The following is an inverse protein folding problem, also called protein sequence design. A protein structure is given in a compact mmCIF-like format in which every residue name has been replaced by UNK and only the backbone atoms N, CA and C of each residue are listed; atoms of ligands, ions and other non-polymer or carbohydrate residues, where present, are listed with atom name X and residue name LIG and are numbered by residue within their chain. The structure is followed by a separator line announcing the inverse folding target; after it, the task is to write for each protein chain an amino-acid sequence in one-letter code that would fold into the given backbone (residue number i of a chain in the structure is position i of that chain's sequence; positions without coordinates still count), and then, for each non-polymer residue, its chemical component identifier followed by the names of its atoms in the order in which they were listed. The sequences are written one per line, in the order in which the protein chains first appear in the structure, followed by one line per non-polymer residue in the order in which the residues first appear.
data_IF_079037385554
#
_entry.id   IF_079037385554
#
_cell.length_a   1.000
_cell.length_b   1.000
_cell.length_c   1.000
_cell.angle_alpha   90.00
_cell.angle_beta   90.00
_cell.angle_gamma   90.00
#
_symmetry.space_group_name_H-M   'P 1'
#
loop_
_entity.id
_entity.type
_entity.pdbx_description
1 polymer ?
#
# COMPACT_ATOMS: atom_id res chain seq x y z
N UNK A 1 5.74 -8.63 10.88
CA UNK A 1 7.20 -8.89 10.85
C UNK A 1 7.52 -7.08 10.94
N UNK A 2 8.30 -6.37 11.67
CA UNK A 2 8.14 -5.02 11.89
C UNK A 2 9.80 -4.76 12.00
N UNK A 3 10.36 -3.96 11.33
CA UNK A 3 11.82 -3.50 11.54
C UNK A 3 11.49 -1.95 12.45
N UNK A 4 11.60 -2.28 13.35
CA UNK A 4 11.19 -1.15 14.83
C UNK A 4 12.43 0.35 14.41
N UNK A 5 13.37 -0.49 14.02
CA UNK A 5 14.85 0.72 13.95
C UNK A 5 15.07 0.98 12.49
N UNK A 6 14.70 0.50 11.62
CA UNK A 6 14.40 1.26 9.78
C UNK A 6 13.23 1.83 9.82
N UNK A 7 12.31 1.74 10.41
CA UNK A 7 10.60 2.79 11.15
C UNK A 7 11.52 3.47 11.54
N UNK A 8 12.48 4.05 12.86
CA UNK A 8 12.62 5.38 13.37
C UNK A 8 13.75 5.81 12.27
N UNK A 9 14.81 5.11 11.76
CA UNK A 9 15.84 5.40 10.70
C UNK A 9 15.48 6.37 9.69
N UNK A 10 14.15 5.88 9.19
CA UNK A 10 13.91 6.51 7.72
C UNK A 10 12.47 7.71 8.38
N UNK A 11 12.32 7.67 9.79
CA UNK A 11 11.07 8.20 9.96
C UNK A 11 11.37 9.96 10.04
N UNK A 12 11.04 10.56 9.21
CA UNK A 12 11.14 12.30 8.49
C UNK A 12 11.24 13.05 10.12
N UNK A 13 10.31 12.77 11.10
CA UNK A 13 10.32 13.33 12.67
C UNK A 13 11.34 12.99 13.56
N UNK A 14 12.59 12.07 12.77
CA UNK A 14 13.90 11.52 13.72
C UNK A 14 14.23 12.35 15.24
N UNK A 15 13.88 13.56 15.19
CA UNK A 15 14.61 14.56 15.89
C UNK A 15 13.48 14.55 17.48
N UNK A 16 12.30 14.65 17.35
CA UNK A 16 11.26 14.53 17.93
C UNK A 16 10.37 13.62 18.07
N UNK A 17 10.37 12.38 17.71
CA UNK A 17 9.49 10.66 17.65
C UNK A 17 10.47 9.85 17.79
N UNK A 18 9.85 8.89 18.39
CA UNK A 18 10.40 7.56 18.68
C UNK A 18 9.16 6.66 18.41
N UNK A 19 9.76 5.80 17.84
CA UNK A 19 8.18 4.75 16.94
C UNK A 19 8.44 3.50 17.90
N UNK A 20 7.84 3.15 18.44
CA UNK A 20 7.60 1.70 19.00
C UNK A 20 6.46 0.31 18.88
N UNK A 21 6.12 1.02 17.75
CA UNK A 21 4.96 0.46 17.28
C UNK A 21 3.62 0.74 16.28
N UNK A 22 3.62 0.17 14.92
CA UNK A 22 2.71 0.37 14.19
C UNK A 22 0.95 0.46 14.39
N UNK A 23 0.23 0.98 13.86
CA UNK A 23 -1.54 0.55 13.64
C UNK A 23 -1.46 -0.60 13.37
N UNK A 24 -2.92 -1.97 13.12
CA UNK A 24 -2.89 -2.71 13.53
C UNK A 24 -2.67 -3.45 11.52
N UNK A 25 -2.55 -2.78 10.38
CA UNK A 25 -2.32 -3.40 9.65
C UNK A 25 -0.84 -3.03 9.05
N UNK A 26 0.04 -2.11 9.79
CA UNK A 26 1.66 -2.10 9.80
C UNK A 26 1.99 -0.74 8.86
N UNK A 27 0.67 0.04 8.16
CA UNK A 27 1.58 1.27 7.66
C UNK A 27 1.72 1.91 7.62
N UNK A 28 0.90 2.13 9.00
CA UNK A 28 1.30 3.48 9.95
C UNK A 28 2.17 3.17 11.33
N UNK A 29 3.24 3.42 11.72
CA UNK A 29 4.14 3.56 11.97
C UNK A 29 4.12 4.39 13.11
N UNK A 30 4.01 4.94 14.48
CA UNK A 30 2.97 6.27 14.87
C UNK A 30 3.82 6.47 16.50
N UNK A 31 4.38 7.38 16.68
CA UNK A 31 4.12 7.69 18.24
C UNK A 31 3.28 7.68 19.33
N UNK A 32 3.46 7.27 20.50
CA UNK A 32 2.36 7.54 21.24
C UNK A 32 1.27 8.75 21.18
N UNK A 33 0.00 8.76 20.45
CA UNK A 33 -0.88 9.44 20.58
C UNK A 33 -0.78 9.41 19.50
N UNK A 34 0.01 9.21 18.39
CA UNK A 34 -0.05 9.58 17.23
C UNK A 34 -1.60 9.15 16.05
N UNK A 35 -1.64 9.82 15.27
CA UNK A 35 -3.08 9.85 14.64
C UNK A 35 -2.58 9.99 12.63
N UNK A 36 -3.00 9.49 11.75
CA UNK A 36 -3.32 9.57 10.91
C UNK A 36 -4.65 9.65 10.03
N UNK A 37 -4.52 10.14 8.92
CA UNK A 37 -5.54 10.59 7.94
C UNK A 37 -5.18 9.83 6.58
N UNK A 38 -5.84 8.81 6.33
CA UNK A 38 -5.59 7.98 5.38
C UNK A 38 -6.44 8.09 3.96
N UNK A 39 -5.77 7.95 3.02
CA UNK A 39 -6.39 8.20 1.21
C UNK A 39 -5.66 7.51 0.47
N UNK A 40 -6.57 7.18 -1.02
CA UNK A 40 -6.11 6.33 -1.94
C UNK A 40 -6.31 6.59 -2.95
N UNK A 41 -5.58 7.01 -4.26
CA UNK A 41 -5.41 7.04 -5.26
C UNK A 41 -5.90 5.74 -6.37
N UNK A 42 -6.91 5.74 -7.09
CA UNK A 42 -7.16 4.68 -7.90
C UNK A 42 -6.68 4.66 -9.13
N UNK A 43 -5.22 3.94 -9.29
CA UNK A 43 -4.40 3.70 -10.67
C UNK A 43 -4.97 3.48 -12.15
N UNK A 44 -6.22 2.98 -12.07
CA UNK A 44 -6.92 2.13 -12.93
C UNK A 44 -7.12 3.27 -13.43
N UNK A 45 -7.68 4.80 -13.39
CA UNK A 45 -7.73 5.82 -13.84
C UNK A 45 -7.06 6.72 -14.47
N UNK A 46 -5.73 5.97 -14.66
CA UNK A 46 -4.80 6.63 -15.34
C UNK A 46 -4.06 5.51 -16.44
N UNK A 47 -4.51 4.70 -16.59
CA UNK A 47 -4.25 3.90 -17.56
C UNK A 47 -4.69 4.44 -19.37
N UNK A 48 -4.24 4.68 -19.99
CA UNK A 48 -4.75 5.03 -21.37
C UNK A 48 -4.35 4.02 -22.27
N UNK A 49 -5.43 3.94 -23.49
CA UNK A 49 -5.01 2.84 -24.46
C UNK A 49 -5.58 1.27 -23.66
N UNK A 50 -5.80 0.76 -22.57
CA UNK A 50 -5.69 -0.25 -21.79
C UNK A 50 -5.47 -1.44 -22.97
N UNK A 51 -4.76 -2.43 -22.36
CA UNK A 51 -4.50 -3.96 -22.86
C UNK A 51 -4.11 -3.74 -25.08
N UNK A 52 -3.50 -3.19 -25.03
CA UNK A 52 -3.37 -2.23 -26.30
C UNK A 52 -1.24 -2.15 -26.58
N UNK A 53 -1.10 -2.34 -27.87
CA UNK A 53 0.22 -2.24 -27.66
C UNK A 53 0.78 -0.43 -27.20
N UNK A 54 -0.07 -0.07 -27.42
CA UNK A 54 0.28 1.23 -26.94
C UNK A 54 -0.55 2.43 -25.71
N UNK A 55 -0.60 0.90 -24.64
CA UNK A 55 -1.23 1.26 -23.11
C UNK A 55 0.13 1.84 -22.66
N UNK A 56 -0.24 2.67 -22.25
CA UNK A 56 0.93 3.65 -21.35
C UNK A 56 0.21 4.35 -19.94
N UNK A 57 0.72 4.87 -19.00
CA UNK A 57 0.38 5.83 -17.63
C UNK A 57 0.17 7.06 -18.12
N UNK A 58 -1.08 7.47 -17.36
CA UNK A 58 -0.68 9.24 -17.56
C UNK A 58 -0.24 10.36 -16.30
N UNK A 59 0.61 10.31 -16.48
CA UNK A 59 1.70 11.05 -15.62
C UNK A 59 1.25 12.33 -15.11
N UNK A 60 0.74 12.96 -16.01
CA UNK A 60 0.28 14.56 -15.68
C UNK A 60 -0.99 15.29 -15.00
N UNK A 61 -1.97 13.89 -15.13
CA UNK A 61 -3.11 13.81 -14.97
C UNK A 61 -2.94 13.05 -13.02
N UNK A 62 -1.76 11.99 -13.36
CA UNK A 62 -1.36 11.92 -11.97
C UNK A 62 -0.97 12.61 -10.85
N UNK A 63 0.06 13.97 -11.64
CA UNK A 63 0.43 14.69 -10.46
C UNK A 63 -0.79 15.90 -10.02
N UNK A 64 -1.37 15.68 -10.92
CA UNK A 64 -2.72 17.07 -10.50
C UNK A 64 -3.44 16.40 -9.77
N UNK A 65 -3.53 14.91 -9.97
CA UNK A 65 -4.87 14.18 -8.69
C UNK A 65 -4.19 14.59 -7.50
N UNK A 66 -2.49 13.93 -7.41
CA UNK A 66 -2.01 13.44 -6.00
C UNK A 66 -2.00 15.55 -5.77
N UNK A 67 -1.77 16.30 -6.26
CA UNK A 67 -1.67 17.57 -5.63
C UNK A 67 -2.86 17.81 -5.14
N UNK A 68 -4.19 17.53 -5.75
CA UNK A 68 -5.50 18.05 -5.90
C UNK A 68 -5.81 17.64 -4.36
N UNK A 69 -5.26 16.04 -3.98
CA UNK A 69 -5.82 15.20 -2.97
C UNK A 69 -4.66 15.38 -1.69
N UNK A 70 -3.41 15.59 -2.13
CA UNK A 70 -2.90 16.36 -0.65
C UNK A 70 -3.53 17.35 0.36
N UNK A 71 -4.10 18.28 -0.48
CA UNK A 71 -5.07 19.76 -0.03
C UNK A 71 -5.73 18.48 0.52
N UNK A 72 -6.79 18.47 -0.02
CA UNK A 72 -7.87 18.06 0.89
C UNK A 72 -7.85 16.53 1.90
N UNK A 73 -6.65 16.05 1.58
CA UNK A 73 -5.87 15.06 3.22
C UNK A 73 -5.71 16.38 4.27
N UNK A 74 -4.83 17.60 3.82
CA UNK A 74 -4.56 18.50 5.13
C UNK A 74 -5.88 19.24 5.06
N UNK A 75 -7.05 19.60 4.78
CA UNK A 75 -8.41 19.79 5.14
C UNK A 75 -9.09 18.99 5.78
N UNK A 76 -8.80 17.50 5.79
CA UNK A 76 -9.53 16.79 7.01
C UNK A 76 -8.71 16.86 8.35
N UNK A 77 -7.67 17.32 7.77
CA UNK A 77 -6.62 17.47 9.27
C UNK A 77 -7.91 18.54 10.38
N UNK A 78 -8.20 19.93 9.76
CA UNK A 78 -8.99 20.63 10.17
C UNK A 78 -10.56 20.31 10.73
N UNK A 79 -11.09 19.58 10.44
CA UNK A 79 -12.09 19.05 10.53
C UNK A 79 -11.86 17.52 11.41
N UNK A 80 -11.05 17.02 11.37
CA UNK A 80 -10.73 15.84 12.43
C UNK A 80 -11.40 15.29 13.13
N UNK A 81 -11.94 14.34 13.72
CA UNK A 81 -13.06 13.86 14.95
C UNK A 81 -13.05 12.90 15.92
N UNK A 82 -11.27 13.27 15.99
CA UNK A 82 -10.43 12.35 16.89
C UNK A 82 -10.72 12.68 18.56
N UNK A 83 -11.10 11.22 19.12
CA UNK A 83 -11.55 11.24 20.37
C UNK A 83 -10.70 12.35 21.48
N UNK A 84 -9.18 11.33 21.15
CA UNK A 84 -8.45 11.96 22.37
C UNK A 84 -7.88 13.41 22.20
N UNK A 85 -7.56 13.90 23.28
CA UNK A 85 -7.27 15.46 23.24
C UNK A 85 -5.36 15.67 22.82
N UNK A 86 -4.93 14.75 23.10
CA UNK A 86 -3.56 14.17 23.08
C UNK A 86 -3.17 13.84 21.44
N UNK A 87 -4.26 13.35 20.60
CA UNK A 87 -4.22 12.76 19.27
C UNK A 87 -4.85 14.14 18.36
N UNK A 88 -5.27 15.16 18.88
CA UNK A 88 -5.95 16.01 18.27
C UNK A 88 -4.39 16.90 18.34
N UNK A 89 -3.46 17.13 19.55
CA UNK A 89 -2.46 17.90 19.44
C UNK A 89 -1.54 17.55 18.41
N UNK A 90 -1.19 16.06 18.55
CA UNK A 90 -0.26 15.37 17.89
C UNK A 90 -1.11 15.48 16.17
N UNK A 91 -1.84 15.07 15.91
CA UNK A 91 -2.46 15.95 14.23
C UNK A 91 -2.67 17.34 13.81
N UNK A 92 -2.95 17.99 14.75
CA UNK A 92 -2.54 19.70 14.37
C UNK A 92 -1.07 20.02 14.23
N UNK A 93 -0.12 19.75 15.69
CA UNK A 93 1.04 19.94 15.33
C UNK A 93 1.99 19.33 14.35
N UNK A 94 1.74 18.23 13.82
CA UNK A 94 2.26 17.35 12.90
C UNK A 94 2.07 16.90 11.36
N UNK A 95 0.40 17.50 11.43
CA UNK A 95 -0.61 17.02 9.87
C UNK A 95 -0.06 15.80 9.16
N UNK A 96 0.38 14.92 10.22
CA UNK A 96 0.94 13.57 9.53
C UNK A 96 -0.71 12.70 8.84
N UNK A 97 -0.32 12.47 7.58
CA UNK A 97 -1.28 11.86 6.64
C UNK A 97 -0.49 11.08 5.66
N UNK A 98 -1.39 10.10 5.32
CA UNK A 98 -0.88 8.37 4.47
C UNK A 98 -1.67 8.43 3.00
N UNK A 99 -1.28 9.39 2.37
CA UNK A 99 -1.66 8.65 0.88
C UNK A 99 -1.08 8.36 0.22
N UNK A 100 -2.06 6.67 -0.18
CA UNK A 100 -1.45 5.74 -0.79
C UNK A 100 -1.94 5.49 -2.14
N UNK A 101 -2.48 4.58 -2.90
CA UNK A 101 -3.48 4.10 -3.86
C UNK A 101 -3.73 2.53 -3.97
N UNK A 102 -4.27 2.64 -4.91
CA UNK A 102 -5.32 1.25 -5.10
C UNK A 102 -5.42 0.58 -6.40
N UNK A 103 -5.14 -0.86 -6.85
CA UNK A 103 -5.76 -0.88 -8.27
C UNK A 103 -4.32 -0.73 -8.75
N UNK A 104 -2.93 -1.64 -8.48
CA UNK A 104 -1.51 -1.80 -8.36
C UNK A 104 -1.55 -2.34 -9.54
N UNK A 105 -1.89 -3.95 -9.19
CA UNK A 105 -2.02 -5.17 -10.04
C UNK A 105 -2.72 -4.71 -11.08
N UNK A 106 -4.01 -4.53 -11.14
CA UNK A 106 -4.95 -4.30 -12.51
C UNK A 106 -4.52 -3.41 -13.66
N UNK A 107 -3.91 -1.95 -12.54
CA UNK A 107 -2.98 -1.32 -13.22
C UNK A 107 -2.19 -1.70 -14.26
N UNK A 108 -1.24 -2.71 -14.15
CA UNK A 108 -0.23 -3.42 -14.39
C UNK A 108 -0.69 -4.76 -15.45
N UNK A 109 -2.00 -5.07 -15.33
CA UNK A 109 -2.70 -5.80 -16.36
C UNK A 109 -3.11 -5.08 -17.49
N UNK A 110 -3.61 -4.10 -17.14
CA UNK A 110 -4.20 -2.97 -17.96
C UNK A 110 -2.65 -2.40 -18.96
N UNK A 111 -2.16 -2.51 -18.70
CA UNK A 111 -0.34 -2.11 -19.22
C UNK A 111 0.29 -3.19 -19.85
N UNK A 112 -0.18 -4.81 -19.51
CA UNK A 112 0.47 -5.56 -20.20
C UNK A 112 1.49 -5.95 -19.51
N UNK A 113 1.58 -4.95 -18.55
CA UNK A 113 2.68 -5.37 -17.25
C UNK A 113 2.67 -6.78 -16.80
N UNK A 114 3.30 -8.00 -16.72
CA UNK A 114 2.96 -9.05 -15.47
C UNK A 114 3.68 -8.54 -14.23
N UNK A 115 2.29 -8.64 -13.07
CA UNK A 115 3.21 -8.15 -12.28
C UNK A 115 4.09 -9.50 -11.18
N UNK A 116 4.66 -8.61 -10.83
CA UNK A 116 6.32 -8.84 -10.18
C UNK A 116 7.50 -9.25 -11.30
N UNK A 117 7.29 -8.64 -12.34
CA UNK A 117 8.56 -8.97 -13.35
C UNK A 117 9.31 -7.52 -13.10
N UNK A 118 10.48 -7.18 -13.75
CA UNK A 118 11.43 -6.50 -13.63
C UNK A 118 11.35 -5.27 -13.82
N UNK A 119 9.91 -5.04 -14.86
CA UNK A 119 9.33 -3.98 -15.70
C UNK A 119 7.90 -3.69 -14.65
N UNK A 120 7.25 -4.24 -13.40
CA UNK A 120 6.60 -4.00 -13.13
C UNK A 120 7.09 -3.37 -11.74
N UNK A 121 8.08 -3.69 -11.56
CA UNK A 121 9.26 -3.03 -10.27
C UNK A 121 9.18 -1.53 -10.95
N UNK A 122 10.00 -1.26 -12.07
CA UNK A 122 10.56 0.21 -12.07
C UNK A 122 9.32 0.70 -12.48
N UNK A 123 8.00 0.26 -12.74
CA UNK A 123 6.91 1.33 -12.68
C UNK A 123 6.19 1.34 -11.26
N UNK A 124 6.55 0.25 -10.82
CA UNK A 124 5.85 0.62 -9.12
C UNK A 124 6.78 1.57 -8.36
N UNK A 125 8.23 1.70 -8.48
CA UNK A 125 8.89 2.89 -7.81
C UNK A 125 8.31 3.79 -8.92
N UNK A 126 8.14 4.35 -10.15
CA UNK A 126 8.18 5.51 -10.86
C UNK A 126 6.45 6.21 -10.01
N UNK A 127 5.83 5.52 -10.18
CA UNK A 127 4.06 5.89 -9.82
C UNK A 127 4.67 6.08 -8.17
N UNK A 128 5.35 5.54 -6.86
CA UNK A 128 5.62 5.72 -5.77
C UNK A 128 6.12 6.90 -5.57
N UNK A 129 7.40 6.96 -6.51
CA UNK A 129 8.31 8.41 -6.89
C UNK A 129 7.54 9.23 -7.27
N UNK A 130 6.70 9.69 -8.07
CA UNK A 130 5.74 10.61 -8.62
C UNK A 130 4.79 10.67 -7.83
N UNK A 131 4.48 10.04 -6.97
CA UNK A 131 3.44 10.01 -5.99
C UNK A 131 4.17 11.00 -4.62
N UNK A 132 5.24 10.24 -4.49
CA UNK A 132 6.31 11.47 -3.19
C UNK A 132 6.12 12.75 -3.72
N UNK A 133 7.22 12.87 -4.99
CA UNK A 133 7.47 14.27 -5.26
C UNK A 133 6.15 15.13 -5.70
N UNK A 134 5.15 15.17 -6.49
CA UNK A 134 3.96 15.81 -6.31
C UNK A 134 3.27 16.14 -5.08
N UNK A 135 3.63 15.37 -3.92
CA UNK A 135 2.75 15.19 -2.68
C UNK A 135 3.79 16.70 -2.08
N UNK A 136 5.01 16.19 -2.19
CA UNK A 136 6.19 17.07 -0.87
C UNK A 136 5.93 18.98 -2.05
N UNK A 137 6.07 18.81 -3.52
CA UNK A 137 6.02 20.13 -3.62
C UNK A 137 4.35 20.76 -3.55
N UNK A 138 3.20 19.71 -3.82
CA UNK A 138 1.91 19.97 -3.17
C UNK A 138 2.23 20.60 -1.40
N UNK A 139 3.28 20.09 -1.06
CA UNK A 139 2.75 20.11 0.95
C UNK A 139 3.71 21.82 1.12
N UNK A 140 4.78 21.87 0.22
CA UNK A 140 5.33 23.43 -0.12
C UNK A 140 4.41 24.09 -0.63
N UNK A 141 3.71 24.33 -1.29
CA UNK A 141 3.00 25.45 -1.89
C UNK A 141 1.69 25.57 -0.89
N UNK A 142 0.99 24.76 -0.33
CA UNK A 142 0.39 24.70 1.03
C UNK A 142 1.47 24.89 2.19
N UNK A 143 2.24 24.97 2.89
CA UNK A 143 3.22 25.68 3.25
C UNK A 143 3.15 27.24 3.42
N UNK A 144 3.54 27.45 1.83
CA UNK A 144 3.13 29.59 1.90
C UNK A 144 1.69 29.70 1.74
N UNK A 145 1.24 29.23 1.21
CA UNK A 145 -0.78 29.40 1.91
C UNK A 145 -0.84 29.51 2.94
N UNK A 146 -0.75 28.06 3.96
CA UNK A 146 -1.60 27.95 4.53
C UNK A 146 -0.61 28.42 6.15
N UNK A 147 0.90 28.56 6.28
CA UNK A 147 1.91 28.36 7.18
C UNK A 147 2.15 26.85 7.34
N UNK A 148 3.19 26.06 7.28
CA UNK A 148 4.00 24.75 7.90
C UNK A 148 3.47 24.16 9.12
N UNK A 149 3.23 22.83 9.02
CA UNK A 149 3.04 22.20 10.49
C UNK A 149 3.43 22.59 11.33
N UNK A 150 2.54 23.31 12.54
CA UNK A 150 3.86 23.77 13.39
C UNK A 150 5.16 23.43 14.09
N UNK A 151 5.27 21.93 14.15
CA UNK A 151 6.11 21.56 14.58
C UNK A 151 7.84 21.97 14.03
N UNK A 152 7.62 22.32 12.46
CA UNK A 152 8.44 22.53 11.46
C UNK A 152 9.33 24.01 11.84
N UNK A 153 8.14 25.15 12.71
CA UNK A 153 9.23 26.47 13.10
C UNK A 153 9.57 25.99 14.72
N UNK A 154 9.44 25.10 15.58
CA UNK A 154 9.54 24.77 16.97
C UNK A 154 11.23 24.54 16.25
N UNK A 155 12.22 25.17 17.70
CA UNK A 155 13.70 24.62 17.91
C UNK A 155 13.93 23.61 18.52
N UNK A 156 14.85 22.89 18.38
CA UNK A 156 15.09 21.60 18.79
C UNK A 156 16.99 21.62 19.34
N UNK A 157 17.41 21.49 19.93
CA UNK A 157 18.53 21.21 20.99
C UNK A 157 19.18 20.09 20.16
N UNK A 158 20.58 20.22 19.97
CA UNK A 158 20.98 19.43 18.97
C UNK A 158 21.95 18.75 20.15
N UNK A 159 21.16 17.24 19.80
CA UNK A 159 22.20 16.68 21.07
C UNK A 159 23.15 15.69 20.38
N UNK A 160 23.72 14.55 21.48
CA UNK A 160 24.77 13.60 21.21
C UNK A 160 24.02 12.72 20.25
N UNK A 161 22.79 12.41 20.74
CA UNK A 161 21.90 11.29 20.09
C UNK A 161 21.85 11.54 19.41
N UNK A 162 21.14 12.90 18.50
CA UNK A 162 21.02 13.08 17.51
C UNK A 162 22.66 13.39 16.07
N UNK A 163 23.50 13.56 16.64
CA UNK A 163 25.08 13.52 16.17
C UNK A 163 25.50 12.51 16.06
N UNK A 164 25.17 10.98 16.63
CA UNK A 164 25.41 10.01 16.15
C UNK A 164 24.20 9.58 15.12
N UNK A 165 22.91 9.80 15.29
CA UNK A 165 22.09 9.32 14.17
C UNK A 165 22.59 9.96 12.76
N UNK A 166 22.88 10.92 13.04
CA UNK A 166 22.84 11.99 11.76
C UNK A 166 24.25 12.52 11.82
N UNK A 167 25.55 11.92 11.68
CA UNK A 167 26.65 12.60 11.30
C UNK A 167 27.33 13.39 10.58
N UNK A 168 26.59 13.12 9.67
CA UNK A 168 26.37 14.63 8.27
C UNK A 168 26.38 16.15 8.68
N UNK A 169 25.56 15.93 9.94
CA UNK A 169 25.17 17.12 10.20
C UNK A 169 26.64 17.79 10.59
N UNK A 170 27.90 17.33 11.07
CA UNK A 170 29.24 17.86 11.60
C UNK A 170 29.67 18.95 10.28
N UNK A 171 28.95 18.30 8.92
CA UNK A 171 29.73 18.70 7.81
C UNK A 171 29.33 20.10 7.75
N UNK A 172 27.87 20.30 8.07
CA UNK A 172 27.49 21.89 8.04
C UNK A 172 27.87 22.67 8.88
N UNK A 173 28.91 21.93 10.20
CA UNK A 173 29.42 23.23 10.97
C UNK A 173 28.32 22.95 12.14
N UNK A 174 27.34 21.96 12.15
CA UNK A 174 26.50 21.92 13.20
C UNK A 174 27.67 21.02 14.61
N UNK A 175 27.26 21.74 15.94
CA UNK A 175 27.59 21.20 17.10
C UNK A 175 26.70 20.96 18.11
N UNK A 176 27.03 20.48 19.12
CA UNK A 176 26.09 19.66 20.23
C UNK A 176 25.42 21.25 20.98
N UNK A 177 24.67 21.09 21.36
CA UNK A 177 23.99 22.10 22.18
C UNK A 177 23.40 23.38 21.07
N UNK A 178 23.49 23.44 19.49
CA UNK A 178 23.27 24.19 18.56
C UNK A 178 21.66 23.98 19.01
N UNK A 179 20.39 25.14 18.25
CA UNK A 179 19.24 25.29 17.98
C UNK A 179 18.68 25.21 16.77
N UNK A 180 18.71 24.10 16.04
CA UNK A 180 17.74 23.97 14.63
C UNK A 180 16.25 24.16 14.78
N UNK A 181 15.71 24.21 13.70
CA UNK A 181 14.43 24.55 13.73
C UNK A 181 13.92 22.83 13.20
N UNK A 182 12.86 22.54 13.08
CA UNK A 182 12.30 21.23 12.63
C UNK A 182 12.10 21.72 11.37
N UNK A 183 11.80 22.05 10.39
CA UNK A 183 11.88 22.27 9.07
C UNK A 183 13.32 21.97 8.45
N UNK A 184 14.58 22.44 9.14
CA UNK A 184 15.82 22.04 8.62
C UNK A 184 16.00 20.54 9.30
N UNK A 185 15.96 20.24 10.16
CA UNK A 185 15.86 19.26 10.80
C UNK A 185 15.41 17.51 9.80
N UNK A 186 13.66 18.06 9.36
CA UNK A 186 13.51 17.18 8.75
C UNK A 186 13.76 17.48 7.21
N UNK A 187 14.11 18.84 6.61
CA UNK A 187 14.22 18.20 5.18
C UNK A 187 15.32 18.09 4.67
N UNK A 188 16.61 18.86 5.28
CA UNK A 188 18.03 18.05 5.05
C UNK A 188 18.63 16.72 6.15
N UNK A 189 18.42 16.46 7.03
CA UNK A 189 19.02 14.95 7.89
C UNK A 189 17.71 14.49 8.29
N UNK A 190 16.49 14.34 7.48
CA UNK A 190 16.03 12.91 7.86
C UNK A 190 16.25 12.52 6.22
N UNK A 191 16.61 10.90 6.57
CA UNK A 191 17.13 9.68 5.19
C UNK A 191 16.22 9.87 4.33
N UNK A 192 15.28 9.74 4.91
CA UNK A 192 14.09 10.14 3.74
C UNK A 192 14.17 11.13 2.86
N UNK A 193 14.16 12.46 3.28
CA UNK A 193 14.04 13.60 2.43
C UNK A 193 15.63 13.64 1.95
N UNK A 194 17.15 12.73 2.33
CA UNK A 194 17.98 12.92 1.14
C UNK A 194 18.00 12.26 0.04
N UNK A 195 16.89 11.01 0.27
CA UNK A 195 16.29 10.73 -0.87
C UNK A 195 15.36 11.43 -1.82
N UNK A 196 14.68 11.97 -1.17
CA UNK A 196 14.26 13.22 -2.68
C UNK A 196 15.03 14.31 -2.97
N UNK A 197 16.20 14.49 -1.98
CA UNK A 197 16.99 15.71 -2.60
C UNK A 197 17.64 15.01 -3.50
N UNK A 198 18.11 13.76 -3.76
CA UNK A 198 18.33 13.35 -5.17
C UNK A 198 18.23 13.37 -6.14
N UNK A 199 16.87 13.56 -6.09
CA UNK A 199 15.95 13.69 -7.57
C UNK A 199 15.75 14.86 -7.47
N UNK A 200 15.39 16.10 -6.77
CA UNK A 200 14.97 17.47 -6.77
C UNK A 200 15.19 18.13 -5.73
N UNK A 201 16.48 18.65 -5.69
CA UNK A 201 17.51 18.95 -4.49
C UNK A 201 16.82 20.71 -4.12
N UNK A 202 16.42 20.90 -5.07
CA UNK A 202 15.85 22.43 -5.31
C UNK A 202 14.40 22.49 -3.92
N UNK A 203 13.53 21.59 -4.23
CA UNK A 203 12.60 21.02 -3.80
C UNK A 203 13.35 20.75 -1.93
N UNK A 204 13.92 20.12 -1.99
CA UNK A 204 14.51 19.66 -0.38
C UNK A 204 15.07 21.35 0.76
N UNK A 205 15.95 21.83 -0.60
CA UNK A 205 16.02 23.34 0.07
C UNK A 205 15.05 24.09 0.16
N UNK A 206 14.23 24.41 -0.75
CA UNK A 206 12.49 25.14 -0.56
C UNK A 206 12.30 24.97 0.79
N UNK A 207 12.15 23.52 1.01
CA UNK A 207 11.40 22.97 2.23
C UNK A 207 12.18 23.32 3.13
N UNK A 208 13.71 23.07 3.47
CA UNK A 208 14.54 23.55 4.31
C UNK A 208 14.04 25.13 5.11
N UNK A 209 13.62 25.92 4.03
CA UNK A 209 13.73 27.68 4.45
C UNK A 209 12.32 27.96 5.01
N UNK A 210 11.02 27.20 3.95
CA UNK A 210 9.64 27.45 4.30
C UNK A 210 9.23 26.59 5.34
N UNK A 211 9.12 25.01 5.30
CA UNK A 211 8.70 24.17 6.17
C UNK A 211 7.65 23.10 5.05
N UNK A 212 7.36 22.36 5.05
CA UNK A 212 5.80 21.21 4.43
C UNK A 212 4.75 21.74 5.36
N UNK A 213 3.60 21.85 4.71
CA UNK A 213 2.51 21.69 5.47
C UNK A 213 1.81 20.48 6.78
N UNK A 214 2.89 19.19 6.22
CA UNK A 214 2.54 18.00 6.91
C UNK A 214 4.34 17.94 7.15
N UNK A 215 4.24 16.68 7.97
CA UNK A 215 6.00 16.04 8.30
C UNK A 215 5.65 14.47 7.42
N UNK A 216 4.43 14.16 7.05
CA UNK A 216 4.55 12.64 6.52
C UNK A 216 3.16 12.82 5.33
N UNK A 217 3.93 12.54 4.09
CA UNK A 217 3.05 12.80 3.21
C UNK A 217 1.79 10.85 2.29
N UNK A 218 2.97 10.19 2.81
CA UNK A 218 2.19 8.66 1.90
C UNK A 218 2.59 7.58 3.23
N UNK A 219 1.56 6.69 2.89
CA UNK A 219 1.32 5.59 3.05
C UNK A 219 0.66 4.24 1.95
N UNK A 220 0.71 3.15 2.36
CA UNK A 220 -0.18 2.60 1.01
C UNK A 220 -1.17 1.66 2.17
N UNK A 221 -2.13 1.45 2.30
CA UNK A 221 -2.95 0.75 3.43
C UNK A 221 -4.07 -0.33 2.71
N UNK A 222 -4.28 -1.54 3.35
CA UNK A 222 -5.14 -2.15 2.59
C UNK A 222 -6.06 -1.48 2.30
N UNK A 223 -6.94 -1.95 1.21
CA UNK A 223 -7.96 -1.08 0.56
C UNK A 223 -9.28 -1.85 0.26
N UNK A 224 -9.30 -3.01 0.78
CA UNK A 224 -10.32 -3.52 0.72
C UNK A 224 -12.00 -3.59 0.70
N UNK A 225 -11.77 -2.51 1.39
CA UNK A 225 -13.34 -2.42 1.65
C UNK A 225 -13.71 -1.07 0.18
N UNK A 226 -12.83 -0.09 0.07
CA UNK A 226 -12.76 1.07 -0.80
C UNK A 226 -12.87 0.41 -2.43
N UNK A 227 -11.76 -0.64 -2.62
CA UNK A 227 -11.61 -1.21 -3.63
C UNK A 227 -12.59 -2.11 -4.54
N UNK A 228 -13.51 -2.59 -3.15
CA UNK A 228 -14.95 -3.33 -4.16
C UNK A 228 -16.21 -2.55 -3.94
N UNK A 229 -15.88 -1.73 -3.14
CA UNK A 229 -17.42 -0.31 -3.22
C UNK A 229 -17.01 1.03 -4.62
N UNK A 230 -16.23 1.63 -4.18
CA UNK A 230 -16.22 2.59 -4.37
C UNK A 230 -14.44 2.81 -5.99
N UNK A 231 -14.51 1.11 -6.27
CA UNK A 231 -13.03 1.44 -7.22
C UNK A 231 -13.55 -0.16 -8.50
N UNK A 232 -14.83 -0.46 -8.58
CA UNK A 232 -15.53 -1.93 -9.10
C UNK A 232 -14.66 -2.96 -8.93
N UNK A 233 -13.77 -3.17 -7.50
CA UNK A 233 -13.27 -4.47 -7.33
C UNK A 233 -11.99 -4.34 -7.92
N UNK A 234 -11.31 -2.98 -8.14
CA UNK A 234 -9.62 -2.96 -8.66
C UNK A 234 -9.24 -4.04 -7.55
N UNK A 235 -7.66 -3.87 -8.06
CA UNK A 235 -6.79 -4.80 -7.07
C UNK A 235 -6.72 -3.71 -5.76
N UNK A 236 -6.66 -4.63 -4.42
CA UNK A 236 -6.31 -3.84 -2.74
C UNK A 236 -4.84 -3.29 -3.01
N UNK A 237 -4.83 -2.18 -2.84
CA UNK A 237 -3.34 -1.24 -2.15
C UNK A 237 -2.45 -1.52 -3.49
N UNK A 238 -1.30 -2.39 -2.85
CA UNK A 238 -0.29 -2.36 -3.57
C UNK A 238 -0.49 -3.70 -4.17
N UNK A 239 -1.06 -4.46 -3.77
CA UNK A 239 -1.35 -5.63 -3.99
C UNK A 239 -1.67 -6.19 -5.46
N UNK A 240 -1.29 -7.60 -6.00
CA UNK A 240 -1.80 -8.05 -6.88
C UNK A 240 -3.47 -8.28 -6.89
N UNK A 241 -4.34 -9.21 -8.28
CA UNK A 241 -5.20 -9.36 -7.97
C UNK A 241 -5.31 -10.86 -7.77
N UNK A 242 -6.37 -11.05 -6.26
CA UNK A 242 -6.24 -12.49 -5.96
C UNK A 242 -7.19 -13.36 -7.16
N UNK A 243 -7.94 -13.51 -7.34
CA UNK A 243 -8.54 -13.62 -8.95
C UNK A 243 -9.17 -12.86 -9.49
N UNK A 244 -9.19 -12.99 -10.94
CA UNK A 244 -9.81 -12.51 -11.54
C UNK A 244 -11.05 -12.70 -12.21
N UNK A 245 -11.98 -14.27 -11.51
CA UNK A 245 -13.79 -14.19 -11.29
C UNK A 245 -13.26 -15.48 -10.11
N UNK A 246 -14.24 -15.02 -8.95
CA UNK A 246 -14.24 -15.82 -7.66
C UNK A 246 -15.84 -15.17 -7.36
N UNK A 247 -16.24 -16.12 -6.20
CA UNK A 247 -17.40 -16.03 -5.79
C UNK A 247 -17.57 -15.36 -4.37
N UNK A 248 -18.19 -14.41 -3.82
CA UNK A 248 -18.31 -14.20 -2.12
C UNK A 248 -19.69 -14.67 -1.90
N UNK A 249 -19.63 -14.81 -0.72
CA UNK A 249 -20.88 -15.24 0.08
C UNK A 249 -21.30 -13.97 0.91
N UNK A 250 -22.63 -13.17 0.20
CA UNK A 250 -23.22 -12.60 0.95
C UNK A 250 -24.80 -12.80 2.05
N UNK A 251 -24.59 -12.27 2.91
CA UNK A 251 -26.08 -12.22 3.73
C UNK A 251 -26.41 -10.89 3.21
N UNK A 252 -27.95 -11.27 2.58
CA UNK A 252 -28.77 -10.26 2.26
C UNK A 252 -29.71 -9.59 3.76
N UNK A 253 -29.83 -8.28 4.12
CA UNK A 253 -30.72 -8.09 5.13
C UNK A 253 -32.19 -8.82 4.81
N UNK A 254 -32.58 -9.36 6.04
CA UNK A 254 -33.73 -10.00 6.00
C UNK A 254 -33.53 -11.66 5.80
N UNK A 255 -32.10 -11.87 4.98
CA UNK A 255 -32.51 -13.41 4.89
C UNK A 255 -31.15 -13.93 6.06
N UNK A 256 -31.28 -15.58 6.51
CA UNK A 256 -30.37 -16.09 6.84
C UNK A 256 -29.15 -17.05 6.02
N UNK A 257 -29.68 -17.23 5.09
CA UNK A 257 -29.05 -17.72 4.19
C UNK A 257 -27.78 -16.71 3.67
N UNK A 258 -26.87 -17.48 3.08
CA UNK A 258 -25.59 -16.65 2.43
C UNK A 258 -25.62 -17.07 1.02
N UNK A 259 -25.70 -15.87 0.11
CA UNK A 259 -26.29 -15.93 -1.20
C UNK A 259 -24.50 -15.88 -1.82
N UNK A 260 -24.29 -16.92 -2.97
CA UNK A 260 -23.08 -17.13 -3.58
C UNK A 260 -23.40 -15.75 -4.99
N UNK A 261 -22.59 -14.85 -4.77
CA UNK A 261 -22.13 -14.07 -6.03
C UNK A 261 -21.39 -13.94 -6.62
N UNK A 262 -20.84 -13.97 -7.60
CA UNK A 262 -20.12 -13.98 -9.02
C UNK A 262 -19.17 -12.36 -8.86
N UNK A 263 -18.09 -12.21 -8.73
CA UNK A 263 -17.45 -11.35 -8.77
C UNK A 263 -16.00 -11.23 -9.71
N UNK A 264 -15.96 -10.21 -10.54
CA UNK A 264 -14.91 -10.05 -11.19
C UNK A 264 -14.18 -9.09 -10.87
N UNK A 265 -12.53 -9.47 -11.08
CA UNK A 265 -11.65 -7.85 -11.02
C UNK A 265 -12.13 -6.86 -12.16
N UNK A 266 -11.60 -5.58 -11.57
CA UNK A 266 -12.10 -4.67 -12.22
C UNK A 266 -11.34 -4.78 -13.69
N UNK A 267 -10.13 -5.15 -14.38
CA UNK A 267 -9.22 -5.52 -15.79
C UNK A 267 -9.84 -6.33 -15.94
N UNK A 268 -10.65 -7.36 -15.48
CA UNK A 268 -11.34 -8.56 -16.23
C UNK A 268 -12.41 -7.96 -16.74
N UNK A 269 -13.44 -7.26 -16.50
CA UNK A 269 -14.51 -6.40 -16.88
C UNK A 269 -14.07 -5.65 -17.87
N UNK A 270 -13.17 -4.89 -17.91
CA UNK A 270 -12.68 -3.78 -18.56
C UNK A 270 -11.89 -4.79 -20.20
N UNK A 271 -11.46 -5.65 -19.51
CA UNK A 271 -10.87 -6.31 -20.64
C UNK A 271 -12.24 -7.00 -21.81
N UNK A 272 -13.14 -7.49 -21.25
CA UNK A 272 -14.02 -7.90 -21.75
C UNK A 272 -15.07 -7.20 -22.61
N UNK A 273 -15.09 -5.98 -21.78
CA UNK A 273 -15.53 -4.65 -22.65
C UNK A 273 -14.81 -4.14 -23.87
N UNK A 274 -13.48 -4.13 -23.79
CA UNK A 274 -12.94 -3.51 -24.86
C UNK A 274 -12.12 -4.27 -25.91
N UNK A 275 -12.00 -5.50 -25.33
CA UNK A 275 -11.20 -6.18 -26.38
C UNK A 275 -11.56 -8.11 -26.57
N UNK A 276 -11.92 -8.05 -25.26
CA UNK A 276 -12.68 -9.87 -25.51
C UNK A 276 -13.78 -10.12 -24.85
N UNK A 277 -15.33 -10.01 -25.46
CA UNK A 277 -16.48 -10.24 -24.62
C UNK A 277 -16.57 -11.54 -24.15
N UNK A 278 -15.99 -12.73 -24.64
CA UNK A 278 -16.41 -13.76 -24.35
C UNK A 278 -15.00 -14.43 -23.07
N UNK A 279 -13.75 -13.51 -22.94
CA UNK A 279 -12.55 -13.90 -22.27
C UNK A 279 -13.18 -14.15 -20.90
N UNK A 280 -12.78 -15.50 -20.52
CA UNK A 280 -13.10 -16.40 -19.07
C UNK A 280 -11.42 -16.54 -18.36
N UNK A 281 -11.80 -16.34 -17.22
CA UNK A 281 -10.22 -17.07 -16.36
C UNK A 281 -10.78 -18.37 -16.42
N UNK A 282 -9.63 -18.96 -16.88
CA UNK A 282 -9.31 -20.75 -16.73
C UNK A 282 -9.74 -21.45 -17.91
N UNK A 283 -10.31 -20.78 -19.03
CA UNK A 283 -11.27 -21.33 -19.93
C UNK A 283 -10.03 -21.89 -20.99
N UNK A 284 -9.81 -22.98 -21.77
CA UNK A 284 -9.39 -24.10 -22.56
C UNK A 284 -9.89 -23.55 -23.62
N UNK A 285 -10.67 -22.88 -24.15
CA UNK A 285 -11.08 -22.49 -25.25
C UNK A 285 -10.51 -21.17 -26.24
N UNK A 286 -9.66 -21.66 -27.00
CA UNK A 286 -8.69 -20.26 -27.60
C UNK A 286 -9.42 -19.04 -27.45
N UNK A 287 -10.57 -19.06 -27.96
CA UNK A 287 -11.18 -18.03 -27.89
C UNK A 287 -12.06 -16.85 -26.72
N UNK A 288 -11.46 -17.58 -25.91
CA UNK A 288 -12.31 -17.51 -24.50
C UNK A 288 -10.67 -16.86 -23.62
N UNK A 289 -9.07 -17.63 -23.55
CA UNK A 289 -8.07 -17.49 -23.22
C UNK A 289 -7.96 -16.39 -22.67
N UNK A 290 -7.24 -15.91 -21.49
CA UNK A 290 -6.62 -14.80 -20.93
C UNK A 290 -4.95 -14.46 -21.52
N UNK A 291 -4.44 -13.22 -21.98
CA UNK A 291 -3.11 -13.03 -21.98
C UNK A 291 -2.48 -13.52 -20.61
N UNK A 292 -0.95 -13.65 -20.89
CA UNK A 292 -0.53 -14.59 -19.41
C UNK A 292 0.04 -13.12 -18.97
N UNK A 293 -0.07 -11.89 -19.39
CA UNK A 293 -0.18 -10.77 -18.31
C UNK A 293 -1.31 -10.90 -17.45
N UNK A 294 -2.26 -11.67 -17.46
CA UNK A 294 -3.44 -11.52 -16.11
C UNK A 294 -2.48 -12.68 -15.06
N UNK A 295 -1.77 -11.97 -14.45
CA UNK A 295 -1.13 -12.48 -12.75
C UNK A 295 -1.86 -12.10 -12.30
N UNK A 296 -2.46 -13.24 -11.06
CA UNK A 296 -3.18 -13.57 -10.06
C UNK A 296 -2.10 -13.48 -8.69
N UNK A 297 -2.58 -13.49 -7.24
CA UNK A 297 -1.78 -13.69 -6.38
C UNK A 297 -1.31 -14.81 -6.17
N UNK A 298 -1.72 -15.87 -6.40
CA UNK A 298 -1.03 -17.85 -6.46
C UNK A 298 0.17 -17.68 -7.67
N UNK A 299 0.22 -16.86 -8.69
CA UNK A 299 1.31 -16.99 -9.21
C UNK A 299 2.56 -16.26 -9.17
N UNK A 300 2.70 -15.26 -8.21
CA UNK A 300 3.56 -14.83 -7.51
C UNK A 300 4.42 -15.35 -6.34
N UNK A 301 5.79 -15.82 -6.80
CA UNK A 301 6.56 -15.89 -5.72
C UNK A 301 6.72 -15.43 -4.23
N UNK A 302 6.85 -15.98 -3.07
CA UNK A 302 7.42 -14.90 -1.86
C UNK A 302 8.64 -13.65 -2.02
N UNK A 303 9.46 -13.62 -2.94
CA UNK A 303 10.64 -13.16 -3.49
C UNK A 303 10.21 -11.95 -3.94
N UNK A 304 9.11 -12.38 -5.03
CA UNK A 304 8.40 -11.21 -5.92
C UNK A 304 7.47 -10.42 -5.24
N UNK A 305 6.82 -10.84 -4.34
CA UNK A 305 6.00 -9.92 -3.56
C UNK A 305 7.34 -8.68 -2.28
N UNK A 306 8.25 -9.30 -1.77
CA UNK A 306 9.20 -8.73 -1.38
C UNK A 306 9.45 -7.46 -2.17
N UNK A 307 9.85 -7.88 -3.41
CA UNK A 307 10.65 -6.95 -4.52
C UNK A 307 9.70 -5.69 -4.83
N UNK A 308 8.02 -6.16 -5.41
CA UNK A 308 7.51 -4.87 -5.66
C UNK A 308 6.93 -4.87 -4.32
N UNK A 309 6.67 -4.68 -2.95
CA UNK A 309 7.40 -3.93 -2.19
C UNK A 309 7.97 -2.59 -1.54
N UNK A 310 9.55 -3.93 -1.73
CA UNK A 310 10.43 -2.68 -1.89
C UNK A 310 10.53 -1.91 -3.04
N UNK A 311 10.44 -1.70 -4.49
CA UNK A 311 10.14 -0.61 -5.20
C UNK A 311 9.51 0.21 -4.57
N UNK A 312 8.11 0.10 -3.85
CA UNK A 312 7.27 1.14 -3.41
C UNK A 312 8.10 1.90 -2.31
N UNK A 313 8.24 0.94 -1.51
CA UNK A 313 9.08 1.10 -0.04
C UNK A 313 10.07 2.25 -0.14
N UNK A 314 10.52 2.68 -1.32
CA UNK A 314 12.03 3.32 -1.44
C UNK A 314 11.33 4.93 -2.03
N UNK A 315 9.96 5.21 -1.72
CA UNK A 315 9.56 6.91 -1.54
C UNK A 315 8.12 6.53 -0.75
N UNK A 316 8.06 5.81 -0.12
CA UNK A 316 6.59 6.03 0.57
C UNK A 316 7.52 6.13 2.28
N UNK A 317 7.07 7.53 2.59
CA UNK A 317 7.69 7.71 3.69
C UNK A 317 7.55 7.48 5.19
N UNK A 318 5.69 6.56 5.56
CA UNK A 318 5.09 6.04 6.29
C UNK A 318 5.88 4.72 6.51
N UNK A 319 4.57 3.68 6.02
CA UNK A 319 5.42 1.96 5.57
C UNK A 319 3.88 1.74 4.60
N UNK A 320 3.62 0.21 4.24
CA UNK A 320 3.03 -0.14 3.24
C UNK A 320 2.59 -1.56 4.31
N UNK A 321 0.91 -1.75 3.96
CA UNK A 321 0.89 -2.94 4.50
C UNK A 321 0.60 -3.70 3.10
N UNK A 322 1.67 -5.09 3.04
CA UNK A 322 1.35 -6.36 2.12
C UNK A 322 1.29 -7.24 2.45
N UNK A 323 0.76 -7.92 1.97
CA UNK A 323 0.77 -9.42 2.21
C UNK A 323 1.92 -10.32 1.17
N UNK A 324 2.78 -10.99 1.68
CA UNK A 324 3.24 -11.72 0.90
C UNK A 324 2.81 -13.07 1.32
N UNK A 325 2.09 -13.41 0.09
CA UNK A 325 0.99 -15.18 -0.14
C UNK A 325 2.62 -15.89 -0.30
N UNK A 326 1.90 -17.16 0.74
CA UNK A 326 2.93 -18.19 0.25
C UNK A 326 2.23 -19.40 -0.09
N UNK A 327 2.29 -20.18 -0.78
CA UNK A 327 1.18 -21.00 -1.75
C UNK A 327 1.78 -21.95 -0.80
N UNK A 328 0.64 -23.16 -0.36
CA UNK A 328 0.71 -24.36 0.42
C UNK A 328 1.98 -25.44 0.65
N UNK A 329 2.05 -25.46 -0.69
CA UNK A 329 3.20 -26.54 -1.53
C UNK A 329 4.44 -25.32 -1.86
N UNK A 330 4.67 -24.62 -0.78
CA UNK A 330 6.30 -23.31 -0.44
C UNK A 330 7.15 -24.60 0.10
N UNK A 331 8.17 -24.26 -0.75
CA UNK A 331 9.70 -25.26 -0.10
C UNK A 331 9.91 -24.43 1.26
N UNK A 332 10.38 -24.86 2.34
CA UNK A 332 11.05 -23.88 3.39
C UNK A 332 12.16 -23.21 2.60
N UNK A 333 12.92 -23.93 2.30
CA UNK A 333 14.02 -23.36 1.49
C UNK A 333 13.81 -22.20 0.47
N UNK A 334 12.76 -21.89 0.15
CA UNK A 334 12.21 -20.72 -1.00
C UNK A 334 12.26 -19.72 0.17
N UNK A 335 11.24 -20.16 1.47
CA UNK A 335 10.79 -19.26 2.68
C UNK A 335 11.42 -18.53 3.56
N UNK A 336 12.58 -19.72 3.94
CA UNK A 336 13.25 -19.06 5.30
C UNK A 336 14.15 -18.46 5.65
N UNK A 337 14.50 -17.68 4.57
CA UNK A 337 15.36 -16.56 4.26
C UNK A 337 14.09 -14.76 3.98
N UNK A 338 12.92 -15.35 3.38
CA UNK A 338 12.38 -14.43 3.17
C UNK A 338 12.07 -13.09 4.32
N UNK A 339 12.40 -12.43 5.78
CA UNK A 339 12.42 -11.64 6.41
C UNK A 339 14.06 -11.22 6.42
N UNK A 340 14.99 -11.87 6.13
CA UNK A 340 15.99 -11.20 5.95
C UNK A 340 16.56 -10.84 4.38
N UNK A 341 15.80 -10.90 3.74
CA UNK A 341 15.58 -10.33 2.26
C UNK A 341 14.65 -9.32 2.29
N UNK A 342 13.49 -9.39 2.95
CA UNK A 342 12.92 -8.12 3.11
C UNK A 342 13.73 -7.13 4.25
N UNK A 343 14.49 -7.18 4.84
CA UNK A 343 15.56 -6.62 5.60
C UNK A 343 16.33 -6.18 4.74
N UNK A 344 17.17 -6.76 4.22
CA UNK A 344 18.09 -6.47 2.86
C UNK A 344 17.68 -5.46 2.04
N UNK A 345 16.43 -5.57 1.78
CA UNK A 345 15.69 -4.90 0.41
C UNK A 345 14.97 -3.25 1.44
N UNK A 346 15.25 -3.38 2.34
CA UNK A 346 15.20 -1.65 3.22
C UNK A 346 13.68 -1.70 3.47
N UNK A 347 12.90 -2.64 3.64
CA UNK A 347 11.16 -2.62 4.18
C UNK A 347 11.76 -2.42 5.81
N UNK A 348 10.60 -1.53 5.95
CA UNK A 348 9.74 -1.44 7.04
C UNK A 348 9.39 -2.37 7.94
N UNK A 349 8.56 -3.55 6.92
CA UNK A 349 7.82 -4.68 7.70
C UNK A 349 7.23 -5.25 7.11
N UNK A 350 7.24 -6.62 6.61
CA UNK A 350 5.96 -7.15 5.71
C UNK A 350 5.70 -8.33 6.89
N UNK A 351 3.97 -8.90 5.72
CA UNK A 351 3.29 -9.83 6.47
C UNK A 351 3.21 -11.12 5.35
N UNK A 352 3.27 -12.03 6.05
CA UNK A 352 2.75 -13.40 5.27
C UNK A 352 1.91 -14.24 5.50
N UNK A 353 1.47 -14.97 4.54
CA UNK A 353 0.04 -15.39 4.36
C UNK A 353 0.36 -16.73 4.02
N UNK A 354 0.12 -17.92 4.84
CA UNK A 354 0.05 -19.10 4.05
C UNK A 354 -1.35 -19.40 4.06
N UNK A 355 -2.08 -19.99 3.43
CA UNK A 355 -3.55 -20.67 3.49
C UNK A 355 -3.13 -21.78 4.11
N UNK A 356 -4.03 -22.26 5.28
CA UNK A 356 -4.20 -23.13 5.70
C UNK A 356 -5.28 -24.38 5.49
N UNK A 357 -5.49 -25.28 4.54
CA UNK A 357 -7.43 -25.53 4.39
C UNK A 357 -7.42 -26.52 5.28
N UNK A 358 -7.26 -27.15 6.35
CA UNK A 358 -7.71 -27.19 7.50
C UNK A 358 -7.80 -26.77 8.61
N UNK A 359 -7.74 -25.07 8.45
CA UNK A 359 -8.17 -24.00 9.21
C UNK A 359 -8.81 -23.33 9.28
N UNK A 360 -8.91 -23.06 8.13
CA UNK A 360 -9.82 -21.71 7.59
C UNK A 360 -10.39 -21.78 6.37
N UNK A 361 -11.80 -21.84 5.99
CA UNK A 361 -12.57 -21.26 5.34
C UNK A 361 -12.30 -20.14 5.02
N UNK A 362 -11.65 -19.35 3.76
CA UNK A 362 -11.62 -17.83 3.22
C UNK A 362 -12.61 -17.36 3.11
N UNK A 363 -12.78 -16.03 3.07
CA UNK A 363 -14.25 -15.67 2.93
C UNK A 363 -14.06 -14.98 1.20
N UNK A 364 -13.00 -15.39 0.58
CA UNK A 364 -13.03 -15.44 -0.89
C UNK A 364 -12.16 -16.57 -1.06
N UNK A 365 -13.25 -17.41 -2.54
CA UNK A 365 -13.21 -19.20 -2.26
C UNK A 365 -12.91 -19.23 -3.86
N UNK A 366 -11.69 -19.89 -4.26
CA UNK A 366 -11.59 -20.19 -5.69
C UNK A 366 -12.61 -21.64 -5.54
N UNK A 367 -12.95 -21.89 -7.14
CA UNK A 367 -13.44 -23.11 -7.02
C UNK A 367 -12.69 -23.92 -7.43
N UNK A 368 -11.36 -24.06 -7.42
CA UNK A 368 -10.62 -25.52 -7.06
C UNK A 368 -10.50 -25.78 -5.46
N UNK A 369 -10.45 -24.36 -4.88
CA UNK A 369 -10.25 -24.37 -3.41
C UNK A 369 -11.41 -25.47 -2.66
N UNK A 370 -12.55 -25.34 -3.47
CA UNK A 370 -13.91 -25.92 -3.13
C UNK A 370 -13.97 -27.61 -3.45
N UNK A 371 -13.61 -27.61 -4.88
CA UNK A 371 -13.10 -28.93 -5.19
C UNK A 371 -12.27 -29.85 -4.59
N UNK A 372 -10.86 -29.16 -3.67
CA UNK A 372 -9.92 -30.10 -2.79
C UNK A 372 -10.77 -30.03 -1.77
N UNK A 373 -11.68 -29.26 -0.67
CA UNK A 373 -12.25 -29.82 0.42
C UNK A 373 -13.41 -30.92 0.15
N UNK A 374 -13.82 -31.78 1.18
CA UNK A 374 -14.19 -32.36 1.31
C UNK A 374 -14.90 -32.12 2.53
N UNK A 375 -16.53 -32.14 2.73
CA UNK A 375 -17.54 -32.10 3.57
C UNK A 375 -18.10 -33.14 4.18
N UNK A 376 -17.81 -33.43 5.29
CA UNK A 376 -18.68 -34.47 5.94
C UNK A 376 -20.26 -33.97 6.96
N UNK A 377 -21.25 -34.82 6.24
CA UNK A 377 -22.59 -34.17 6.83
C UNK A 377 -23.15 -35.13 7.51
N UNK A 378 -23.68 -35.26 8.92
CA UNK A 378 -24.37 -36.15 9.56
C UNK A 378 -25.77 -36.05 9.31
N UNK A 379 -26.72 -36.51 8.80
CA UNK A 379 -27.97 -37.11 8.26
C UNK A 379 -28.54 -37.28 10.14
N UNK A 380 -29.82 -36.83 10.22
CA UNK A 380 -31.03 -37.35 11.22
C UNK A 380 -30.62 -38.46 11.73
N UNK A 381 -30.65 -39.88 10.38
CA UNK A 381 -30.78 -41.12 10.75
C UNK A 381 -29.30 -41.31 11.20
N UNK A 382 -28.45 -40.44 11.76
CA UNK A 382 -27.08 -40.81 12.15
C UNK A 382 -25.90 -40.90 11.17
N UNK A 383 -26.51 -41.15 10.35
CA UNK A 383 -25.51 -42.00 8.76
C UNK A 383 -24.79 -40.54 7.88
N UNK A 384 -23.63 -40.86 7.75
CA UNK A 384 -22.37 -39.66 7.24
C UNK A 384 -22.77 -39.33 5.32
N UNK A 385 -22.73 -38.23 5.26
CA UNK A 385 -22.76 -38.28 3.66
C UNK A 385 -20.88 -37.34 3.02
N UNK A 386 -20.48 -37.47 2.60
CA UNK A 386 -19.01 -37.24 2.28
C UNK A 386 -19.13 -35.99 0.91
N UNK A 387 -19.13 -35.23 0.32
CA UNK A 387 -19.36 -34.26 -0.68
C UNK A 387 -18.33 -33.23 -0.83
N UNK A 388 -18.16 -32.97 -1.98
CA UNK A 388 -16.67 -32.05 -2.34
C UNK A 388 -17.59 -30.86 -2.15
N UNK A 389 -16.69 -29.90 -1.69
CA UNK A 389 -17.02 -28.69 -1.36
C UNK A 389 -17.81 -27.39 -2.58
N UNK A 390 -17.72 -27.63 -3.94
CA UNK A 390 -18.35 -27.55 -5.17
C UNK A 390 -19.27 -28.47 -5.49
N UNK A 391 -19.94 -29.29 -4.83
CA UNK A 391 -20.78 -30.20 -4.96
C UNK A 391 -22.40 -29.59 -4.82
N UNK A 392 -23.10 -29.53 -5.83
CA UNK A 392 -24.70 -28.71 -5.15
C UNK A 392 -25.42 -30.15 -4.84
N UNK A 393 -25.75 -29.42 -3.64
CA UNK A 393 -26.63 -30.23 -3.38
C UNK A 393 -28.07 -29.65 -2.57
N UNK A 394 -28.81 -30.83 -3.39
CA UNK A 394 -30.49 -30.18 -3.10
C UNK A 394 -31.10 -30.86 -2.16
N UNK A 395 -31.26 -30.08 -0.81
CA UNK A 395 -32.03 -30.51 0.28
C UNK A 395 -33.34 -30.19 0.76
#
# INVERSE_FOLDING_TARGET
FILIDEVNQQNNNWFCENIRATNPCGEQPLPPYGSCLLGSINLTKFVLDPFTENARFDWDNFREVVSVFTRMLDNVVEINGLPLESQREAILSKRRHGMGFLGLGSTMTMLRTPYGSPASLELTEQISRELALAGWRAGLELAKEKGAAPIMDEEFEVTESMMRLRPEMANDGIVVGDKLKGKVLHARYSKYMQKVAEVDPQLVADLANVGCRFTHHSSIAPTGTISLSLANNASNGIEPSFAHHYSRNVIREGKKSKEKVDVFSYEMLAYRELINPNAMPFSESEGEKLPDYFITSDDIKPRQHVDVQAAAQAWIDSSISKTINVSTDCDFDEFKDIYLYAYENGLKGCTTFRFNPEAFQGVLVKEKDLEATTYQFTLEDGSTVDLKGNEEVEY
#
